data_IF_718392193136
#
_entry.id   IF_718392193136
#
_cell.length_a   1.000
_cell.length_b   1.000
_cell.length_c   1.000
_cell.angle_alpha   90.00
_cell.angle_beta   90.00
_cell.angle_gamma   90.00
#
_symmetry.space_group_name_H-M   'P 1'
#
loop_
_entity.id
_entity.type
_entity.pdbx_description
1 polymer ?
#
# COMPACT_ATOMS: atom_id res chain seq x y z
N UNK A 1 -19.67 -14.11 37.06
CA UNK A 1 -19.85 -12.95 36.44
C UNK A 1 -18.17 -12.93 35.81
N UNK A 2 -16.76 -13.05 36.93
CA UNK A 2 -15.76 -12.98 35.99
C UNK A 2 -15.57 -14.51 35.53
N UNK A 3 -15.47 -15.45 35.54
CA UNK A 3 -15.31 -16.64 34.91
C UNK A 3 -15.81 -16.49 33.61
N UNK A 4 -17.34 -16.28 33.29
CA UNK A 4 -18.07 -16.55 32.16
C UNK A 4 -17.43 -15.09 31.09
N UNK A 5 -16.77 -14.24 31.36
CA UNK A 5 -16.18 -13.38 31.04
C UNK A 5 -14.82 -13.74 30.39
N UNK A 6 -14.34 -14.49 31.05
CA UNK A 6 -12.86 -14.93 30.65
C UNK A 6 -12.97 -16.23 29.47
N UNK A 7 -14.15 -16.76 30.04
CA UNK A 7 -14.20 -17.64 28.85
C UNK A 7 -15.17 -17.10 27.34
N UNK A 8 -15.77 -15.83 27.29
CA UNK A 8 -16.26 -15.28 26.52
C UNK A 8 -14.97 -14.73 25.75
N UNK A 9 -14.03 -14.14 26.44
CA UNK A 9 -12.86 -13.35 26.17
C UNK A 9 -11.85 -14.80 25.80
N UNK A 10 -11.13 -16.12 25.91
CA UNK A 10 -10.77 -16.48 25.00
C UNK A 10 -11.54 -16.94 23.92
N UNK A 11 -12.73 -17.53 24.18
CA UNK A 11 -13.49 -17.93 22.93
C UNK A 11 -13.59 -17.13 21.64
N UNK A 12 -13.23 -15.53 21.53
CA UNK A 12 -13.28 -14.21 21.19
C UNK A 12 -11.82 -14.12 20.29
N UNK A 13 -10.71 -14.55 21.38
CA UNK A 13 -9.43 -14.77 21.10
C UNK A 13 -8.72 -15.75 19.87
N UNK A 14 -9.60 -16.96 20.47
CA UNK A 14 -9.50 -18.31 19.57
C UNK A 14 -10.32 -17.58 17.85
N UNK A 15 -11.38 -17.82 18.15
CA UNK A 15 -12.21 -17.51 16.68
C UNK A 15 -11.24 -16.18 15.51
N UNK A 16 -10.79 -15.01 16.62
CA UNK A 16 -9.73 -14.17 16.05
C UNK A 16 -9.02 -14.66 15.22
N UNK A 17 -7.96 -15.47 15.94
CA UNK A 17 -6.79 -16.75 15.56
C UNK A 17 -7.42 -17.46 14.50
N UNK A 18 -8.40 -17.96 14.26
CA UNK A 18 -8.84 -19.08 13.36
C UNK A 18 -9.09 -18.11 12.00
N UNK A 19 -9.76 -16.77 11.94
CA UNK A 19 -9.72 -16.01 11.06
C UNK A 19 -8.25 -15.08 10.14
N UNK A 20 -7.42 -15.21 10.85
CA UNK A 20 -6.09 -14.24 10.57
C UNK A 20 -5.09 -15.69 9.79
N UNK A 21 -5.52 -17.43 10.10
CA UNK A 21 -5.11 -18.46 9.08
C UNK A 21 -5.46 -18.90 8.17
N UNK A 22 -6.34 -18.24 7.71
CA UNK A 22 -7.36 -18.82 6.71
C UNK A 22 -7.27 -17.75 4.90
N UNK A 23 -6.93 -17.20 5.17
CA UNK A 23 -6.21 -16.14 3.88
C UNK A 23 -5.31 -16.64 3.15
N UNK A 24 -5.74 -18.00 2.58
CA UNK A 24 -5.24 -18.57 1.15
C UNK A 24 -5.05 -17.17 0.52
N UNK A 25 -4.05 -16.98 0.12
CA UNK A 25 -2.97 -16.43 -0.99
C UNK A 25 -3.58 -16.27 -2.30
N UNK A 26 -5.14 -15.89 -2.44
CA UNK A 26 -5.73 -16.24 -3.72
C UNK A 26 -4.67 -14.68 -3.98
N UNK A 27 -3.66 -15.49 -5.26
CA UNK A 27 -3.11 -14.43 -5.99
C UNK A 27 -4.28 -14.11 -6.72
N UNK A 28 -4.55 -12.72 -6.17
CA UNK A 28 -5.35 -11.75 -7.29
C UNK A 28 -5.18 -11.02 -8.23
N UNK A 29 -4.86 -12.01 -9.39
CA UNK A 29 -4.42 -12.17 -10.78
C UNK A 29 -5.14 -10.79 -11.02
N UNK A 30 -3.85 -9.64 -11.34
CA UNK A 30 -4.52 -8.59 -11.77
C UNK A 30 -5.75 -8.25 -12.52
N UNK A 31 -6.88 -7.60 -12.34
CA UNK A 31 -7.25 -7.34 -13.35
C UNK A 31 -8.00 -7.39 -14.72
N UNK A 32 -6.19 -6.56 -14.91
CA UNK A 32 -5.79 -6.80 -16.42
C UNK A 32 -5.58 -7.74 -16.80
N UNK A 33 -4.35 -8.89 -15.92
CA UNK A 33 -4.87 -9.94 -16.12
C UNK A 33 -5.49 -10.54 -16.87
N UNK A 34 -6.70 -10.74 -16.00
CA UNK A 34 -8.08 -11.26 -16.40
C UNK A 34 -8.74 -11.01 -17.41
N UNK A 35 -8.90 -9.69 -18.09
CA UNK A 35 -9.49 -9.23 -18.77
C UNK A 35 -8.38 -9.71 -20.40
N UNK A 36 -6.91 -9.49 -20.07
CA UNK A 36 -5.82 -10.02 -21.19
C UNK A 36 -6.80 -11.23 -21.63
N UNK A 37 -6.59 -12.41 -20.98
CA UNK A 37 -6.76 -14.11 -20.86
C UNK A 37 -8.38 -14.23 -22.09
N UNK A 38 -9.29 -13.24 -21.14
CA UNK A 38 -10.81 -12.86 -21.18
C UNK A 38 -10.78 -12.76 -22.87
N UNK A 39 -9.94 -12.07 -23.30
CA UNK A 39 -9.96 -10.90 -24.70
C UNK A 39 -9.15 -12.05 -26.17
N UNK A 40 -8.25 -12.66 -25.20
CA UNK A 40 -7.59 -13.57 -25.89
C UNK A 40 -8.53 -14.70 -26.81
N UNK A 41 -8.88 -15.27 -26.02
CA UNK A 41 -10.21 -16.43 -26.68
C UNK A 41 -11.06 -15.96 -27.23
N UNK A 42 -10.95 -14.79 -28.29
CA UNK A 42 -12.30 -14.63 -29.03
C UNK A 42 -10.98 -14.17 -30.05
N UNK A 43 -10.33 -13.13 -29.72
CA UNK A 43 -9.12 -12.87 -31.32
C UNK A 43 -8.38 -13.91 -31.96
N UNK A 44 -7.68 -14.82 -30.66
CA UNK A 44 -6.89 -15.81 -31.29
C UNK A 44 -8.12 -16.74 -32.67
N UNK A 45 -8.88 -17.23 -32.45
CA UNK A 45 -9.87 -18.15 -33.54
C UNK A 45 -10.29 -16.83 -34.00
N UNK A 46 -10.39 -15.40 -34.10
CA UNK A 46 -10.53 -14.74 -35.65
C UNK A 46 -9.87 -14.32 -36.81
N UNK A 47 -8.45 -14.71 -35.61
CA UNK A 47 -6.82 -14.75 -36.27
C UNK A 47 -6.40 -15.54 -37.13
N UNK A 48 -6.79 -16.92 -36.68
CA UNK A 48 -6.64 -18.36 -37.58
C UNK A 48 -7.71 -18.31 -38.29
N UNK A 49 -9.23 -17.96 -38.57
CA UNK A 49 -10.11 -17.67 -39.61
C UNK A 49 -9.75 -17.01 -40.38
N UNK A 50 -8.67 -15.61 -40.18
CA UNK A 50 -8.39 -14.87 -41.12
C UNK A 50 -6.52 -15.79 -42.17
N UNK A 51 -6.13 -16.54 -41.40
CA UNK A 51 -5.35 -16.83 -41.48
C UNK A 51 -5.16 -18.24 -42.36
N UNK A 52 -5.98 -19.00 -41.91
CA UNK A 52 -6.22 -20.00 -42.55
C UNK A 52 -6.53 -20.61 -43.71
N UNK A 53 -6.93 -19.52 -44.77
CA UNK A 53 -7.23 -19.58 -46.16
C UNK A 53 -5.98 -19.00 -47.02
N UNK A 54 -5.59 -18.33 -46.34
CA UNK A 54 -3.93 -18.29 -47.24
C UNK A 54 -3.23 -19.38 -47.12
N UNK A 55 -3.22 -20.30 -46.88
CA UNK A 55 -2.51 -20.99 -46.30
C UNK A 55 -2.55 -22.15 -47.96
N UNK A 56 -4.07 -22.20 -48.46
CA UNK A 56 -4.12 -22.69 -49.81
C UNK A 56 -4.11 -22.17 -50.72
N UNK A 57 -4.16 -21.00 -51.03
CA UNK A 57 -4.31 -19.68 -52.17
C UNK A 57 -2.89 -19.76 -52.47
N UNK A 58 -2.52 -20.81 -53.36
CA UNK A 58 -1.01 -21.02 -54.07
C UNK A 58 -0.97 -21.14 -55.56
N UNK A 59 -2.44 -20.14 -56.51
CA UNK A 59 -2.73 -19.95 -57.42
C UNK A 59 -2.55 -18.64 -58.10
N UNK A 60 -1.86 -18.55 -59.70
CA UNK A 60 -2.09 -16.99 -60.10
C UNK A 60 -3.11 -16.27 -60.25
N UNK A 61 -4.00 -17.23 -60.41
CA UNK A 61 -5.86 -16.20 -60.18
C UNK A 61 -6.55 -16.05 -58.89
N UNK A 62 -5.50 -16.52 -57.70
CA UNK A 62 -5.88 -16.40 -56.60
C UNK A 62 -4.97 -15.17 -55.77
N UNK A 63 -4.19 -14.33 -56.42
CA UNK A 63 -3.11 -13.59 -56.32
C UNK A 63 -3.89 -11.77 -55.30
N UNK A 64 -4.86 -11.48 -55.77
CA UNK A 64 -5.74 -10.21 -55.44
C UNK A 64 -6.67 -10.79 -54.25
N UNK A 65 -7.02 -11.92 -54.39
CA UNK A 65 -7.77 -12.26 -53.32
C UNK A 65 -6.84 -12.47 -51.77
N UNK A 66 -5.15 -13.11 -52.22
CA UNK A 66 -4.40 -13.59 -51.38
C UNK A 66 -4.20 -12.37 -50.48
N UNK A 67 -3.56 -10.80 -51.72
CA UNK A 67 -3.51 -9.47 -50.57
C UNK A 67 -4.35 -8.91 -50.34
N UNK A 68 -5.60 -9.14 -50.35
CA UNK A 68 -6.95 -8.36 -49.81
C UNK A 68 -7.02 -9.43 -47.87
N UNK A 69 -6.22 -10.34 -48.15
CA UNK A 69 -6.62 -11.50 -46.76
C UNK A 69 -5.68 -11.10 -45.98
N UNK A 70 -4.60 -11.17 -46.49
CA UNK A 70 -3.26 -10.33 -45.96
C UNK A 70 -3.65 -8.80 -45.25
N UNK A 71 -3.96 -7.72 -46.10
CA UNK A 71 -4.66 -6.79 -45.39
C UNK A 71 -5.56 -6.84 -44.27
N UNK A 72 -6.66 -7.53 -44.41
CA UNK A 72 -7.56 -7.78 -43.45
C UNK A 72 -6.58 -8.62 -41.95
N UNK A 73 -5.98 -9.58 -42.59
CA UNK A 73 -5.32 -10.17 -41.27
C UNK A 73 -4.38 -9.13 -40.78
N UNK A 74 -3.64 -8.14 -41.04
CA UNK A 74 -2.43 -6.75 -40.36
C UNK A 74 -3.62 -6.09 -40.20
N UNK A 75 -4.93 -5.71 -40.66
CA UNK A 75 -5.94 -4.99 -39.80
C UNK A 75 -6.19 -5.48 -38.39
N UNK A 76 -6.66 -7.18 -38.35
CA UNK A 76 -7.13 -7.64 -37.25
C UNK A 76 -6.09 -7.52 -36.31
N UNK A 77 -4.60 -7.78 -36.66
CA UNK A 77 -3.16 -7.61 -36.21
C UNK A 77 -3.27 -6.44 -35.29
N UNK A 78 -3.43 -5.20 -35.78
CA UNK A 78 -3.34 -3.81 -35.36
C UNK A 78 -4.04 -3.66 -34.39
N UNK A 79 -5.84 -4.19 -34.62
CA UNK A 79 -6.69 -3.61 -33.68
C UNK A 79 -6.43 -5.22 -32.36
N UNK A 80 -5.67 -5.95 -32.60
CA UNK A 80 -5.24 -7.27 -31.39
C UNK A 80 -4.26 -5.86 -30.68
N UNK A 81 -3.47 -5.86 -31.11
CA UNK A 81 -2.16 -5.05 -30.11
C UNK A 81 -2.30 -4.12 -29.34
N UNK A 82 -3.36 -3.42 -29.04
CA UNK A 82 -4.09 -2.20 -28.17
C UNK A 82 -4.63 -2.87 -27.06
N UNK A 83 -4.85 -4.44 -26.87
CA UNK A 83 -5.45 -5.20 -25.94
C UNK A 83 -5.03 -6.87 -25.86
N UNK A 84 -4.50 -7.05 -26.15
CA UNK A 84 -3.51 -8.60 -26.28
C UNK A 84 -2.15 -8.18 -26.55
N UNK A 85 -0.91 -8.20 -25.43
CA UNK A 85 0.14 -8.41 -25.30
C UNK A 85 0.68 -8.88 -26.40
N UNK A 86 1.77 -7.98 -27.36
CA UNK A 86 2.07 -8.61 -28.20
C UNK A 86 3.18 -9.90 -28.61
N UNK A 87 4.39 -10.00 -27.41
CA UNK A 87 4.64 -11.43 -26.77
C UNK A 87 3.47 -12.50 -27.16
N UNK A 88 2.77 -12.63 -26.61
CA UNK A 88 1.65 -13.52 -26.71
C UNK A 88 0.95 -13.52 -28.34
N UNK A 89 0.82 -12.66 -28.84
CA UNK A 89 0.29 -12.49 -30.48
C UNK A 89 1.47 -13.45 -31.25
N UNK A 90 2.67 -12.98 -31.09
CA UNK A 90 3.50 -13.24 -31.48
C UNK A 90 4.11 -14.89 -31.49
N UNK A 91 4.31 -15.48 -29.87
CA UNK A 91 3.95 -16.98 -29.69
C UNK A 91 3.04 -17.76 -30.72
N UNK A 92 2.05 -17.23 -29.95
CA UNK A 92 0.77 -17.42 -31.00
C UNK A 92 0.71 -17.92 -32.66
N UNK A 93 1.33 -16.87 -33.34
CA UNK A 93 1.65 -16.80 -34.53
C UNK A 93 2.80 -18.08 -35.05
N UNK A 94 3.95 -17.82 -33.89
CA UNK A 94 5.00 -18.90 -34.13
C UNK A 94 4.97 -20.22 -33.84
N UNK A 95 3.82 -20.87 -33.38
CA UNK A 95 3.30 -22.02 -33.05
C UNK A 95 2.86 -22.40 -34.01
N UNK A 96 1.88 -21.72 -35.18
CA UNK A 96 1.29 -22.30 -36.26
C UNK A 96 2.15 -23.09 -37.59
N UNK A 97 2.25 -24.22 -37.43
CA UNK A 97 2.74 -25.07 -38.64
C UNK A 97 3.43 -24.43 -39.70
N UNK A 98 2.45 -23.69 -40.28
CA UNK A 98 3.45 -23.35 -41.46
C UNK A 98 4.59 -22.23 -41.42
N UNK A 99 4.77 -22.00 -40.23
CA UNK A 99 5.83 -21.32 -40.15
C UNK A 99 7.10 -21.92 -39.47
N UNK A 100 6.66 -23.25 -38.71
CA UNK A 100 8.06 -24.31 -38.45
C UNK A 100 8.30 -25.11 -39.93
N UNK A 101 8.96 -24.39 -40.70
CA UNK A 101 8.80 -24.84 -41.80
C UNK A 101 9.61 -23.66 -43.08
N UNK A 102 11.01 -23.89 -43.16
CA UNK A 102 11.91 -22.77 -44.02
C UNK A 102 13.00 -22.03 -42.85
N UNK A 103 13.71 -21.16 -43.76
CA UNK A 103 14.42 -20.46 -42.68
C UNK A 103 13.96 -19.56 -41.69
N UNK A 104 12.60 -19.62 -41.48
CA UNK A 104 11.84 -19.16 -39.98
C UNK A 104 12.07 -19.94 -39.06
N UNK A 105 12.31 -20.98 -39.28
CA UNK A 105 12.07 -22.29 -38.00
C UNK A 105 13.61 -22.26 -37.58
N UNK A 106 14.92 -22.09 -38.09
CA UNK A 106 16.12 -22.41 -37.70
C UNK A 106 15.78 -20.63 -36.48
N UNK A 107 15.10 -20.01 -36.69
CA UNK A 107 14.93 -18.58 -36.01
C UNK A 107 13.85 -18.55 -34.34
N UNK A 108 13.03 -19.23 -35.02
CA UNK A 108 11.50 -19.35 -34.19
C UNK A 108 11.91 -19.85 -32.49
N UNK A 109 12.89 -21.06 -32.76
CA UNK A 109 13.06 -21.54 -31.25
C UNK A 109 14.24 -20.13 -30.46
N UNK A 110 14.57 -19.63 -30.89
CA UNK A 110 15.25 -18.25 -30.70
C UNK A 110 14.67 -17.26 -30.29
N UNK A 111 13.45 -17.16 -31.14
CA UNK A 111 12.27 -15.94 -30.30
C UNK A 111 11.67 -16.56 -29.48
N UNK A 112 10.91 -18.00 -29.60
CA UNK A 112 10.13 -17.93 -28.51
C UNK A 112 11.27 -18.13 -27.29
N UNK A 113 12.15 -18.85 -27.41
CA UNK A 113 13.32 -18.78 -26.05
C UNK A 113 13.19 -16.96 -25.70
N UNK A 114 13.43 -16.04 -26.16
CA UNK A 114 13.51 -14.69 -26.02
C UNK A 114 12.19 -14.41 -25.29
N UNK A 115 11.13 -14.91 -26.01
CA UNK A 115 9.68 -14.09 -25.31
C UNK A 115 9.47 -15.29 -24.07
N UNK A 116 9.82 -16.15 -24.20
CA UNK A 116 10.00 -16.84 -22.40
C UNK A 116 10.63 -16.43 -21.29
N UNK A 117 12.08 -15.97 -21.93
CA UNK A 117 12.91 -14.88 -20.89
C UNK A 117 12.11 -13.09 -20.28
N UNK A 118 11.29 -12.76 -21.80
CA UNK A 118 10.56 -11.63 -21.25
C UNK A 118 9.91 -11.87 -20.56
N UNK A 119 8.68 -13.02 -20.47
CA UNK A 119 7.23 -13.08 -19.65
C UNK A 119 8.24 -13.47 -18.37
N UNK A 120 9.24 -13.96 -17.89
CA UNK A 120 9.90 -14.24 -16.74
C UNK A 120 10.26 -13.08 -15.99
N UNK A 121 11.17 -12.29 -16.64
CA UNK A 121 11.29 -11.08 -16.42
C UNK A 121 10.50 -10.22 -16.05
N UNK A 122 9.21 -10.03 -17.01
CA UNK A 122 7.95 -9.43 -16.54
C UNK A 122 7.22 -9.78 -15.26
N UNK A 123 6.93 -10.90 -14.65
CA UNK A 123 6.68 -11.96 -14.02
C UNK A 123 7.69 -11.39 -12.59
N UNK A 124 8.60 -11.60 -12.48
CA UNK A 124 9.62 -11.30 -11.74
C UNK A 124 9.41 -9.60 -10.84
N UNK A 125 9.77 -8.99 -12.68
CA UNK A 125 9.56 -7.77 -12.03
C UNK A 125 7.75 -6.81 -11.56
N UNK A 126 6.59 -7.65 -11.89
CA UNK A 126 5.75 -7.18 -11.51
C UNK A 126 5.59 -7.80 -9.68
N UNK A 127 5.84 -8.91 -9.60
CA UNK A 127 5.88 -10.06 -8.53
C UNK A 127 6.75 -8.89 -7.01
N UNK A 128 8.00 -8.51 -7.56
CA UNK A 128 8.59 -7.93 -6.71
C UNK A 128 8.44 -6.93 -6.63
N UNK A 129 7.79 -6.03 -7.44
CA UNK A 129 7.44 -4.29 -7.59
C UNK A 129 5.88 -4.78 -6.92
N UNK A 130 5.25 -5.66 -6.63
CA UNK A 130 4.16 -5.61 -5.76
C UNK A 130 4.57 -5.60 -4.07
N UNK A 131 5.70 -6.73 -4.31
CA UNK A 131 6.18 -6.88 -2.82
C UNK A 131 6.26 -5.68 -1.95
N UNK A 132 7.28 -4.81 -2.70
CA UNK A 132 7.61 -4.02 -2.50
C UNK A 132 6.93 -3.21 -2.05
N UNK A 133 5.53 -2.43 -2.89
CA UNK A 133 4.69 -1.72 -2.69
C UNK A 133 3.77 -2.34 -1.48
N UNK A 134 3.59 -3.53 -1.08
CA UNK A 134 2.67 -4.04 0.01
C UNK A 134 3.92 -4.04 1.30
N UNK A 135 4.82 -3.89 1.72
CA UNK A 135 6.47 -3.82 2.49
C UNK A 135 5.80 -2.13 3.26
N UNK A 136 5.69 -1.30 1.69
CA UNK A 136 5.81 0.14 1.93
C UNK A 136 4.90 0.55 2.42
N UNK A 137 3.74 0.13 2.18
CA UNK A 137 2.33 0.38 2.23
C UNK A 137 1.84 -0.30 4.00
N UNK A 138 2.39 -1.37 4.20
CA UNK A 138 2.18 -1.95 5.43
C UNK A 138 2.92 -0.81 6.63
N UNK A 139 4.12 -0.50 6.58
CA UNK A 139 5.02 0.02 7.02
C UNK A 139 4.42 1.20 6.79
N UNK A 140 4.35 2.35 6.16
CA UNK A 140 3.31 3.67 6.35
C UNK A 140 2.15 3.57 6.50
N UNK A 141 1.10 2.52 6.98
CA UNK A 141 0.04 2.18 7.45
C UNK A 141 0.37 2.01 8.60
N UNK A 142 1.00 1.26 9.14
CA UNK A 142 1.31 0.88 10.32
C UNK A 142 2.17 2.35 11.45
N UNK A 143 2.97 2.99 10.83
CA UNK A 143 3.43 4.14 11.39
C UNK A 143 2.06 5.01 11.30
N UNK A 144 1.33 5.42 10.09
CA UNK A 144 0.45 6.50 10.64
C UNK A 144 -0.64 6.06 11.94
N UNK A 145 -0.69 4.79 11.77
CA UNK A 145 -1.61 4.44 12.81
C UNK A 145 -1.07 4.63 14.30
N UNK A 146 0.31 4.73 14.44
CA UNK A 146 0.98 4.36 15.45
C UNK A 146 1.10 6.19 16.01
N UNK A 147 1.45 6.99 15.01
CA UNK A 147 1.43 8.62 15.15
C UNK A 147 -0.12 9.69 15.25
N UNK A 148 -0.71 8.98 14.98
CA UNK A 148 -2.23 9.32 14.60
C UNK A 148 -3.03 9.16 15.96
N UNK A 149 -2.42 7.76 16.90
CA UNK A 149 -3.07 7.66 18.59
C UNK A 149 -3.03 9.13 18.80
N UNK A 150 -4.90 8.37 19.28
CA UNK A 150 -4.63 10.03 20.75
C UNK A 150 -3.86 9.86 21.90
N UNK A 151 -3.65 11.47 22.22
CA UNK A 151 -2.37 10.88 23.11
C UNK A 151 -3.93 10.74 24.42
N UNK A 152 -2.95 9.25 25.26
CA UNK A 152 -3.94 9.30 26.31
C UNK A 152 -2.92 9.62 27.82
N UNK A 153 -3.61 10.05 28.72
CA UNK A 153 -2.68 10.22 30.16
C UNK A 153 -2.74 9.13 30.98
N UNK A 154 -1.44 9.57 31.22
CA UNK A 154 -1.02 8.11 32.36
C UNK A 154 -1.69 8.22 33.55
N UNK A 155 -2.27 8.90 34.10
CA UNK A 155 -3.06 9.48 34.87
C UNK A 155 -4.36 10.23 35.09
N UNK A 156 -5.19 10.22 35.35
CA UNK A 156 -6.74 10.69 35.42
C UNK A 156 -6.92 12.10 36.28
N UNK A 157 -5.46 12.67 37.12
CA UNK A 157 -5.50 13.75 37.83
C UNK A 157 -4.42 14.62 37.18
N UNK A 158 -4.50 16.02 37.52
CA UNK A 158 -3.41 16.59 37.35
C UNK A 158 -2.53 16.90 38.67
N UNK A 159 -1.09 17.06 37.67
CA UNK A 159 0.33 16.78 38.54
C UNK A 159 0.73 18.11 39.31
N UNK A 160 -0.37 18.62 39.54
CA UNK A 160 -0.18 20.06 40.08
C UNK A 160 -1.54 20.31 41.54
N UNK A 161 -2.37 19.89 40.87
CA UNK A 161 -4.01 20.13 42.10
C UNK A 161 -4.03 18.72 42.95
N UNK A 162 -3.51 17.99 42.16
CA UNK A 162 -3.68 16.51 42.43
C UNK A 162 -5.13 15.58 42.32
N UNK A 163 -6.29 16.30 41.60
CA UNK A 163 -7.69 16.92 41.70
C UNK A 163 -8.36 16.00 40.17
N UNK A 164 -8.75 14.93 40.27
CA UNK A 164 -9.52 13.99 39.23
C UNK A 164 -9.58 14.84 38.21
N UNK A 165 -9.55 14.28 36.44
CA UNK A 165 -9.91 15.37 35.60
C UNK A 165 -11.16 14.49 35.35
N UNK A 166 -12.50 15.00 35.27
CA UNK A 166 -13.68 14.04 34.93
C UNK A 166 -13.81 14.14 33.22
N UNK A 167 -13.17 13.26 32.26
CA UNK A 167 -14.11 13.53 31.47
C UNK A 167 -15.46 13.79 30.81
N UNK A 168 -16.38 13.29 31.93
CA UNK A 168 -17.85 13.29 31.21
C UNK A 168 -18.57 14.66 32.21
N UNK A 169 -17.67 15.21 32.82
CA UNK A 169 -18.55 16.65 33.32
C UNK A 169 -18.96 17.87 32.58
N UNK A 170 -19.43 18.86 32.65
CA UNK A 170 -19.44 20.13 31.91
C UNK A 170 -18.78 20.91 32.99
N UNK A 171 -17.57 20.79 33.65
CA UNK A 171 -16.62 21.68 34.03
C UNK A 171 -15.64 22.29 32.95
N UNK A 172 -15.54 23.87 32.76
CA UNK A 172 -14.66 24.58 32.51
C UNK A 172 -13.32 24.14 32.26
N UNK A 173 -12.99 23.24 32.99
CA UNK A 173 -11.30 23.16 33.36
C UNK A 173 -10.40 22.60 31.78
N UNK A 174 -10.28 23.40 30.97
CA UNK A 174 -9.31 23.36 29.78
C UNK A 174 -8.12 22.13 30.90
N UNK A 175 -7.95 21.41 29.83
CA UNK A 175 -6.74 19.98 30.25
C UNK A 175 -5.72 20.24 28.80
N UNK A 176 -4.89 20.11 29.33
CA UNK A 176 -3.38 19.86 28.73
C UNK A 176 -2.71 18.55 29.05
N UNK A 177 -2.76 17.91 28.00
CA UNK A 177 -2.03 16.78 27.59
C UNK A 177 -0.68 16.35 27.04
N UNK A 178 0.19 16.27 27.87
CA UNK A 178 1.66 16.52 26.77
C UNK A 178 1.98 14.76 25.94
N UNK A 179 2.91 14.81 25.08
CA UNK A 179 3.25 13.73 24.56
C UNK A 179 4.15 12.49 25.58
N UNK A 180 4.32 13.46 26.70
CA UNK A 180 5.07 12.29 27.87
C UNK A 180 3.69 12.14 28.73
N UNK A 181 2.58 11.43 28.01
CA UNK A 181 1.17 11.43 29.08
C UNK A 181 1.22 12.27 30.60
N UNK A 182 1.52 12.77 30.66
CA UNK A 182 1.62 14.09 31.86
C UNK A 182 0.09 14.93 31.57
N UNK A 183 -0.63 15.01 32.51
CA UNK A 183 -2.10 15.74 32.66
C UNK A 183 -1.89 17.03 33.75
N UNK A 184 -2.87 18.35 33.17
CA UNK A 184 -2.67 19.04 33.76
C UNK A 184 -4.03 20.26 33.07
N UNK A 185 -4.26 20.65 34.66
CA UNK A 185 -5.23 21.89 33.76
C UNK A 185 -4.61 22.81 33.64
N UNK A 186 -5.23 23.54 32.58
CA UNK A 186 -4.43 25.02 32.12
C UNK A 186 -4.54 25.99 32.84
N UNK A 187 -5.42 26.20 33.97
CA UNK A 187 -4.91 27.33 35.11
C UNK A 187 -3.89 27.06 35.80
N UNK A 188 -3.52 25.87 36.38
CA UNK A 188 -2.83 25.10 37.25
C UNK A 188 -1.49 25.25 36.81
N UNK A 189 -1.55 25.04 35.21
CA UNK A 189 -0.38 25.36 34.53
C UNK A 189 0.17 26.80 34.30
N UNK A 190 -0.63 27.40 33.97
CA UNK A 190 -0.41 28.90 33.83
C UNK A 190 0.01 29.55 34.97
N UNK A 191 -0.41 29.10 36.53
CA UNK A 191 -0.62 30.19 38.15
C UNK A 191 1.44 29.41 38.63
N UNK A 192 1.12 27.93 37.79
CA UNK A 192 3.01 27.66 37.98
C UNK A 192 3.72 28.13 36.36
N UNK A 193 3.54 28.14 35.75
CA UNK A 193 4.43 29.13 34.79
C UNK A 193 4.61 30.74 35.08
N UNK A 194 3.71 31.31 35.50
CA UNK A 194 3.60 32.23 35.84
C UNK A 194 5.09 33.33 36.76
N UNK A 195 6.33 33.18 35.37
CA UNK A 195 6.88 34.36 35.87
C UNK A 195 7.73 35.02 33.95
N UNK A 196 6.43 36.14 34.11
CA UNK A 196 5.98 36.84 32.84
C UNK A 196 6.23 36.81 31.50
N UNK A 197 5.39 35.91 31.23
CA UNK A 197 5.19 35.86 30.18
C UNK A 197 3.57 36.56 29.18
N UNK A 198 4.19 37.10 28.31
CA UNK A 198 2.97 38.35 27.04
C UNK A 198 1.72 37.57 26.62
N UNK A 199 0.84 37.73 26.74
CA UNK A 199 -0.40 37.50 26.36
C UNK A 199 -0.09 37.81 24.65
N UNK A 200 0.31 37.19 23.65
CA UNK A 200 -1.08 36.29 22.81
C UNK A 200 0.10 35.71 21.41
N UNK A 201 1.42 35.19 21.64
CA UNK A 201 2.17 35.10 20.54
C UNK A 201 2.64 33.90 20.71
N UNK A 202 2.17 32.48 21.06
CA UNK A 202 2.57 30.94 21.26
C UNK A 202 3.18 30.82 22.61
N UNK A 203 2.15 30.29 23.67
CA UNK A 203 2.54 30.14 24.85
C UNK A 203 3.02 28.63 24.54
N UNK A 204 3.66 28.35 24.81
CA UNK A 204 4.98 27.26 25.19
C UNK A 204 4.54 26.31 26.05
N UNK A 205 3.90 25.31 25.98
CA UNK A 205 3.48 24.42 27.02
C UNK A 205 4.26 23.76 27.30
N UNK A 206 4.82 23.33 28.53
CA UNK A 206 5.86 21.99 28.72
C UNK A 206 5.27 21.73 29.98
N UNK A 207 5.89 20.21 29.89
CA UNK A 207 5.72 19.20 30.92
C UNK A 207 6.33 19.52 32.45
N UNK A 208 6.10 20.40 32.97
CA UNK A 208 6.78 20.60 34.75
C UNK A 208 7.32 19.07 35.28
N UNK A 209 6.70 17.82 35.10
CA UNK A 209 7.42 16.63 35.49
C UNK A 209 8.71 16.51 35.44
N UNK A 210 8.81 16.17 33.82
CA UNK A 210 9.47 15.99 33.01
C UNK A 210 11.57 17.07 32.90
N UNK A 211 10.23 18.72 33.08
CA UNK A 211 12.05 19.53 33.28
C UNK A 211 12.22 19.69 34.59
N UNK A 212 11.74 19.29 36.19
CA UNK A 212 11.57 19.23 36.82
C UNK A 212 12.65 18.06 37.07
N UNK A 213 12.48 16.64 36.54
CA UNK A 213 13.23 15.84 36.41
C UNK A 213 14.59 15.82 35.95
N UNK A 214 14.79 16.82 34.55
CA UNK A 214 16.24 16.86 34.03
C UNK A 214 16.93 17.94 35.43
N UNK A 215 16.53 19.03 35.60
CA UNK A 215 17.30 19.94 36.78
C UNK A 215 17.83 18.92 38.15
N UNK A 216 17.19 17.91 38.44
CA UNK A 216 17.42 16.88 39.32
C UNK A 216 18.70 16.09 39.17
N UNK A 217 19.06 15.73 37.66
CA UNK A 217 19.61 15.13 37.27
C UNK A 217 20.89 15.94 36.89
N UNK A 218 21.19 17.08 36.99
CA UNK A 218 22.18 18.31 35.67
C UNK A 218 22.81 18.75 37.23
N UNK A 219 23.70 17.29 37.52
CA UNK A 219 25.11 17.99 37.97
C UNK A 219 26.35 16.77 37.35
N UNK A 220 26.99 17.78 36.44
CA UNK A 220 28.15 17.42 35.62
C UNK A 220 27.57 16.55 34.24
N UNK A 221 27.64 17.11 32.81
CA UNK A 221 28.22 16.72 31.66
C UNK A 221 27.74 17.33 30.97
N UNK A 222 28.65 19.00 30.28
CA UNK A 222 28.42 19.02 29.43
C UNK A 222 28.98 17.62 27.71
N UNK A 223 28.36 17.69 27.01
CA UNK A 223 28.77 17.69 25.87
C UNK A 223 27.55 17.49 24.70
N UNK A 224 27.47 18.55 23.96
CA UNK A 224 27.05 18.70 22.33
C UNK A 224 26.21 17.47 22.08
N UNK A 225 24.69 17.26 21.47
CA UNK A 225 24.77 17.46 20.25
C UNK A 225 22.89 17.00 19.71
N UNK A 226 23.02 17.81 18.80
CA UNK A 226 21.68 18.04 18.01
C UNK A 226 20.35 17.04 18.50
N UNK A 227 19.51 16.93 19.58
CA UNK A 227 17.94 16.49 19.47
C UNK A 227 17.15 17.68 19.05
N UNK A 228 17.19 17.85 17.29
CA UNK A 228 15.37 18.80 17.00
C UNK A 228 14.26 18.01 17.93
N UNK A 229 14.36 18.18 19.13
CA UNK A 229 13.10 17.66 19.63
C UNK A 229 11.84 18.54 18.86
N UNK A 230 11.05 17.35 18.24
CA UNK A 230 9.55 17.76 17.56
C UNK A 230 8.67 18.53 18.61
N UNK A 231 8.69 19.62 19.26
CA UNK A 231 7.27 20.61 20.00
C UNK A 231 6.25 20.86 18.97
N UNK A 232 5.86 19.91 18.75
CA UNK A 232 4.46 19.90 18.11
C UNK A 232 3.26 19.66 18.79
N UNK A 233 2.92 21.06 19.97
CA UNK A 233 2.18 21.28 20.48
C UNK A 233 0.95 21.27 19.94
N UNK A 234 0.32 20.05 19.38
CA UNK A 234 -1.51 19.98 19.50
C UNK A 234 -2.28 20.12 20.05
N UNK A 235 -2.40 21.59 20.59
CA UNK A 235 -3.67 22.46 21.85
C UNK A 235 -5.23 21.49 20.21
N UNK A 236 -5.69 21.20 21.17
CA UNK A 236 -7.32 20.25 20.13
C UNK A 236 -8.04 21.21 20.87
N UNK A 237 -8.68 22.22 20.79
CA UNK A 237 -9.54 22.90 21.00
C UNK A 237 -10.80 22.55 20.26
N UNK A 238 -11.67 21.59 21.69
CA UNK A 238 -13.29 21.67 21.16
C UNK A 238 -14.02 22.23 20.73
N UNK A 239 -14.62 22.49 19.28
CA UNK A 239 -16.01 23.14 19.55
C UNK A 239 -17.33 22.26 19.77
#
# INVERSE_FOLDING_TARGET
LSQTLKDKLSAVTSEKRSEEEGETEREEESPLQRVEGSLGVLWFPLLEAMMSPQKLLKGPDTRTTSEVLKELTMKVLNSMSSFIPLPAIIQRILQDPVYGKGKLAEIQGLILGMLETFNYEQTLLETTTSLLNHDLHWSLSHLRAAVSRGLHPRQDHCNICLQQYRRRQDSPDDIIIFSCGHLYHCQCLQRKGSGHAEPRLLQVWSCYKCISSQRGRGGDRVTTETGRGRSTSLAQVSQ
#
